data_IF_660348041982
#
_entry.id   IF_660348041982
#
_cell.length_a   1.000
_cell.length_b   1.000
_cell.length_c   1.000
_cell.angle_alpha   90.00
_cell.angle_beta   90.00
_cell.angle_gamma   90.00
#
_symmetry.space_group_name_H-M   'P 1'
#
loop_
_entity.id
_entity.type
_entity.pdbx_description
1 polymer ?
#
# COMPACT_ATOMS: atom_id res chain seq x y z
N UNK A 1 44.85 -28.73 24.46
CA UNK A 1 46.28 -28.39 23.92
C UNK A 1 46.39 -27.73 22.98
N UNK A 2 47.29 -26.61 23.27
CA UNK A 2 47.92 -25.68 22.49
C UNK A 2 47.41 -24.82 21.61
N UNK A 3 47.38 -23.32 21.44
CA UNK A 3 47.89 -22.25 22.35
C UNK A 3 47.65 -20.68 21.66
N UNK A 4 48.15 -20.08 22.55
CA UNK A 4 47.52 -18.51 22.45
C UNK A 4 48.42 -18.09 21.28
N UNK A 5 47.74 -17.19 20.58
CA UNK A 5 49.03 -15.88 20.25
C UNK A 5 48.26 -14.62 19.48
N UNK A 6 48.65 -13.48 20.72
CA UNK A 6 48.67 -12.14 20.41
C UNK A 6 48.52 -11.48 18.69
N UNK A 7 47.48 -10.79 18.73
CA UNK A 7 48.11 -9.67 17.69
C UNK A 7 47.33 -8.31 17.72
N UNK A 8 48.39 -7.61 18.59
CA UNK A 8 47.92 -6.11 19.07
C UNK A 8 48.33 -5.43 17.58
N UNK A 9 47.19 -5.01 16.88
CA UNK A 9 47.62 -3.71 15.73
C UNK A 9 47.13 -2.68 15.92
N UNK A 10 47.58 -1.30 16.14
CA UNK A 10 47.19 -0.05 16.19
C UNK A 10 46.00 0.38 16.08
N UNK A 11 44.96 1.21 16.43
CA UNK A 11 44.44 1.89 16.19
C UNK A 11 45.10 3.34 15.72
N UNK A 12 44.91 3.97 14.44
CA UNK A 12 45.21 4.50 13.49
C UNK A 12 43.99 5.85 13.53
N UNK A 13 44.03 6.97 13.63
CA UNK A 13 43.02 8.31 13.14
C UNK A 13 41.79 7.80 12.60
N UNK A 14 40.42 7.50 13.48
CA UNK A 14 39.79 8.09 12.11
C UNK A 14 39.63 8.97 11.24
N UNK A 15 40.60 9.69 10.32
CA UNK A 15 40.32 10.45 8.99
C UNK A 15 39.18 10.64 9.03
N UNK A 16 38.16 12.04 9.49
CA UNK A 16 37.26 12.59 9.21
C UNK A 16 37.27 12.59 7.51
N UNK A 17 37.21 11.98 6.30
CA UNK A 17 36.72 12.09 4.88
C UNK A 17 35.56 13.24 4.91
N UNK A 18 35.76 14.26 4.47
CA UNK A 18 34.53 15.00 3.84
C UNK A 18 34.31 14.43 2.70
N UNK A 19 33.22 13.42 2.42
CA UNK A 19 33.00 13.15 0.95
C UNK A 19 32.11 14.45 0.69
N UNK A 20 33.34 15.72 0.37
CA UNK A 20 31.91 16.72 -0.77
C UNK A 20 32.26 16.13 -2.23
N UNK A 21 31.36 15.29 -2.58
CA UNK A 21 31.09 14.71 -3.89
C UNK A 21 29.01 14.80 -4.26
N UNK A 22 28.99 15.38 -5.00
CA UNK A 22 27.52 14.72 -5.35
C UNK A 22 26.85 13.64 -5.16
N UNK A 23 26.09 13.63 -4.52
CA UNK A 23 25.48 12.27 -4.79
C UNK A 23 24.53 12.12 -5.78
N UNK A 24 24.24 12.59 -6.60
CA UNK A 24 23.11 12.92 -7.28
C UNK A 24 23.81 12.52 -8.44
N UNK A 25 22.93 11.12 -8.89
CA UNK A 25 22.93 10.65 -10.44
C UNK A 25 21.89 11.01 -11.03
N UNK A 26 22.24 10.91 -12.60
CA UNK A 26 21.43 10.79 -13.13
C UNK A 26 20.49 9.13 -14.01
N UNK A 27 19.20 9.15 -13.58
CA UNK A 27 18.74 7.62 -13.41
C UNK A 27 18.28 7.74 -15.03
N UNK A 28 17.59 8.57 -15.69
CA UNK A 28 17.20 8.63 -17.04
C UNK A 28 16.77 10.26 -17.48
N UNK A 29 16.77 10.04 -18.68
CA UNK A 29 16.40 11.42 -19.14
C UNK A 29 15.72 12.10 -18.41
N UNK A 30 16.36 13.38 -18.14
CA UNK A 30 15.71 14.64 -17.38
C UNK A 30 15.40 14.35 -15.98
N UNK A 31 15.98 13.18 -15.43
CA UNK A 31 15.59 12.02 -13.69
C UNK A 31 16.72 12.15 -13.10
N UNK A 32 16.64 12.62 -12.02
CA UNK A 32 17.82 12.38 -11.21
C UNK A 32 17.91 11.96 -10.07
N UNK A 33 18.47 10.99 -9.39
CA UNK A 33 18.01 10.68 -7.87
C UNK A 33 19.29 11.58 -7.45
N UNK A 34 18.83 12.03 -5.52
CA UNK A 34 20.29 12.15 -5.10
C UNK A 34 19.86 12.18 -3.22
N UNK A 35 20.92 12.90 -2.69
CA UNK A 35 20.46 13.34 -0.96
C UNK A 35 19.97 14.66 -0.54
N UNK A 36 20.37 14.52 0.02
CA UNK A 36 19.73 16.34 1.06
C UNK A 36 21.08 16.84 0.96
N UNK A 37 22.29 16.35 1.08
CA UNK A 37 23.77 16.87 0.74
C UNK A 37 23.79 18.03 -0.65
N UNK A 38 23.13 17.32 -1.85
CA UNK A 38 22.75 17.73 -3.08
C UNK A 38 21.99 19.32 -3.16
N UNK A 39 21.19 19.56 -2.08
CA UNK A 39 20.70 20.88 -1.86
C UNK A 39 21.38 22.01 -1.33
N UNK A 40 22.93 21.68 -0.88
CA UNK A 40 23.78 22.72 -0.38
C UNK A 40 24.06 23.40 -0.96
N UNK A 41 24.49 23.03 -2.72
CA UNK A 41 25.46 23.59 -4.01
C UNK A 41 23.59 23.72 -4.93
N UNK A 42 23.11 24.89 -5.16
CA UNK A 42 22.15 25.05 -5.74
C UNK A 42 22.97 25.56 -7.16
N UNK A 43 24.05 26.25 -7.21
CA UNK A 43 25.07 26.00 -8.50
C UNK A 43 24.76 24.75 -9.24
N UNK A 44 25.02 23.56 -8.45
CA UNK A 44 25.24 22.43 -9.56
C UNK A 44 24.64 21.94 -9.87
N UNK A 45 23.12 22.16 -8.91
CA UNK A 45 21.66 21.72 -9.82
C UNK A 45 21.47 22.63 -10.92
N UNK A 46 21.45 24.05 -10.74
CA UNK A 46 21.21 24.77 -11.40
C UNK A 46 22.45 24.11 -12.85
N UNK A 47 23.46 24.20 -12.88
CA UNK A 47 24.23 23.76 -13.51
C UNK A 47 23.89 22.42 -14.49
N UNK A 48 23.25 21.59 -13.80
CA UNK A 48 22.60 20.41 -14.14
C UNK A 48 21.21 20.42 -14.74
N UNK A 49 21.01 21.60 -14.99
CA UNK A 49 19.73 21.28 -15.16
C UNK A 49 18.54 21.59 -15.14
N UNK A 50 18.61 21.25 -13.27
CA UNK A 50 17.64 20.88 -12.32
C UNK A 50 16.61 21.91 -12.35
N UNK A 51 15.42 21.84 -12.66
CA UNK A 51 14.16 22.76 -12.40
C UNK A 51 12.94 22.52 -11.45
N UNK A 52 12.97 21.26 -10.73
CA UNK A 52 12.07 20.43 -10.50
C UNK A 52 12.27 20.22 -8.83
N UNK A 53 11.96 19.78 -7.73
CA UNK A 53 12.55 19.15 -6.94
C UNK A 53 11.03 18.25 -5.82
N UNK A 54 11.67 17.26 -6.07
CA UNK A 54 10.36 16.28 -5.32
C UNK A 54 11.71 15.92 -4.20
N UNK A 55 11.33 16.02 -2.97
CA UNK A 55 11.83 15.81 -1.72
C UNK A 55 10.84 14.81 -1.00
N UNK A 56 11.02 13.85 -1.02
CA UNK A 56 10.66 12.44 -0.04
C UNK A 56 11.35 12.40 1.33
N UNK A 57 11.57 13.09 2.28
CA UNK A 57 11.74 12.71 3.23
C UNK A 57 11.26 13.32 4.86
N UNK A 58 11.85 13.39 6.03
CA UNK A 58 10.75 13.67 7.19
C UNK A 58 10.74 15.31 7.39
N UNK A 59 11.33 16.31 6.71
CA UNK A 59 11.81 17.43 6.29
C UNK A 59 11.54 18.12 5.31
N UNK A 60 10.66 19.34 5.18
CA UNK A 60 10.87 20.36 3.50
C UNK A 60 12.02 21.20 3.58
N UNK A 61 13.00 20.61 2.56
CA UNK A 61 14.19 21.99 2.79
C UNK A 61 13.71 23.58 2.11
N UNK A 62 14.23 24.43 3.04
CA UNK A 62 14.58 25.43 2.36
C UNK A 62 15.40 25.70 1.80
N UNK A 63 14.79 25.34 0.58
CA UNK A 63 15.68 26.03 -1.06
C UNK A 63 14.36 26.87 -2.12
N UNK A 64 15.40 28.05 -2.31
CA UNK A 64 14.37 28.52 -2.98
C UNK A 64 14.81 28.60 -4.91
N UNK A 65 13.63 28.87 -5.78
CA UNK A 65 14.63 28.98 -7.29
C UNK A 65 14.19 27.58 -7.82
N UNK A 66 13.44 26.90 -7.53
CA UNK A 66 13.20 25.89 -8.19
C UNK A 66 11.26 25.74 -8.23
N UNK A 67 10.76 24.54 -8.58
CA UNK A 67 9.34 24.07 -8.25
C UNK A 67 9.10 23.20 -7.45
N UNK A 68 9.04 23.36 -6.39
CA UNK A 68 8.71 22.00 -5.80
C UNK A 68 7.67 20.83 -5.33
N UNK A 69 7.72 19.71 -4.90
CA UNK A 69 7.28 19.49 -4.15
C UNK A 69 7.50 18.32 -3.17
N UNK A 70 6.69 18.74 -2.13
CA UNK A 70 7.26 17.64 -0.53
C UNK A 70 5.92 16.97 -0.59
N UNK A 71 6.96 15.33 0.14
CA UNK A 71 6.08 13.88 0.62
C UNK A 71 6.63 14.09 1.84
N UNK A 72 5.90 14.17 2.78
CA UNK A 72 6.56 13.40 4.13
C UNK A 72 6.50 12.14 4.33
N UNK A 73 7.76 11.92 4.33
CA UNK A 73 7.77 10.07 4.93
C UNK A 73 9.20 9.63 5.58
N UNK A 74 9.18 9.23 6.59
CA UNK A 74 10.20 8.61 7.05
C UNK A 74 11.07 7.21 6.20
N UNK A 75 11.84 6.66 6.65
CA UNK A 75 12.40 5.76 6.50
C UNK A 75 12.18 4.43 7.00
N UNK A 76 10.94 4.37 7.41
CA UNK A 76 10.79 2.85 8.61
C UNK A 76 9.40 2.40 8.21
N UNK A 77 9.31 1.39 8.22
CA UNK A 77 8.15 0.38 7.89
C UNK A 77 6.66 0.80 8.19
N UNK A 78 6.45 2.04 8.90
CA UNK A 78 5.18 2.76 9.30
C UNK A 78 4.60 3.41 8.03
N UNK A 79 5.65 4.07 6.97
CA UNK A 79 5.12 5.15 6.11
C UNK A 79 4.72 4.33 4.67
N UNK A 80 3.41 5.43 5.10
CA UNK A 80 2.48 4.80 3.43
C UNK A 80 3.38 5.63 2.33
N UNK A 81 4.50 5.06 1.62
CA UNK A 81 4.59 5.52 0.66
C UNK A 81 3.71 5.48 -1.18
N UNK A 82 3.18 4.42 -0.67
CA UNK A 82 2.40 3.74 -1.91
C UNK A 82 1.09 4.62 -2.34
N UNK A 83 0.55 4.89 -1.22
CA UNK A 83 -0.71 6.28 -1.71
C UNK A 83 -0.36 7.73 -2.06
N UNK A 84 1.14 7.83 -2.10
CA UNK A 84 1.44 9.04 -2.69
C UNK A 84 2.29 8.99 -4.17
N UNK A 85 2.65 7.52 -4.84
CA UNK A 85 3.72 6.93 -5.65
C UNK A 85 2.64 7.72 -6.98
N UNK A 86 1.75 7.93 -7.50
CA UNK A 86 0.62 8.22 -8.06
C UNK A 86 1.12 10.05 -8.51
N UNK A 87 0.74 10.35 -7.15
CA UNK A 87 1.51 11.89 -7.19
C UNK A 87 3.05 12.48 -7.60
N UNK A 88 3.57 11.61 -6.70
CA UNK A 88 5.35 11.24 -7.18
C UNK A 88 5.46 11.46 -8.75
N UNK A 89 4.98 10.42 -9.29
CA UNK A 89 4.97 9.90 -10.79
C UNK A 89 4.64 11.21 -11.81
N UNK A 90 3.62 11.72 -11.09
CA UNK A 90 2.41 12.65 -11.89
C UNK A 90 3.49 14.04 -12.25
N UNK A 91 4.27 14.30 -10.73
CA UNK A 91 4.77 15.81 -10.57
C UNK A 91 6.30 15.38 -11.40
N UNK A 92 6.68 14.11 -11.52
CA UNK A 92 7.78 14.10 -12.43
C UNK A 92 7.57 13.95 -13.73
N UNK A 93 6.68 13.56 -14.31
CA UNK A 93 5.92 13.23 -15.72
C UNK A 93 5.55 14.42 -16.35
N UNK A 94 4.86 15.72 -15.56
CA UNK A 94 4.49 16.54 -15.60
C UNK A 94 5.72 17.44 -16.19
N UNK A 95 6.67 17.64 -15.22
CA UNK A 95 7.94 18.50 -15.40
C UNK A 95 9.09 18.06 -16.18
N UNK A 96 9.09 16.88 -16.67
CA UNK A 96 9.77 16.17 -17.73
C UNK A 96 8.91 16.40 -19.30
N UNK A 97 7.68 16.56 -19.30
CA UNK A 97 6.73 17.10 -20.51
C UNK A 97 6.34 18.57 -20.94
N UNK A 98 6.71 19.53 -19.64
CA UNK A 98 6.68 20.73 -19.55
C UNK A 98 7.56 21.37 -20.26
N UNK A 99 9.01 20.75 -21.00
CA UNK A 99 10.15 21.30 -21.42
C UNK A 99 9.58 21.42 -23.15
N UNK A 100 8.78 22.80 -23.06
CA UNK A 100 9.36 22.97 -24.75
C UNK A 100 10.17 23.71 -25.48
N UNK A 101 11.13 22.77 -25.42
CA UNK A 101 12.33 23.16 -26.34
C UNK A 101 13.60 23.20 -25.17
N UNK A 102 13.24 23.92 -23.98
CA UNK A 102 14.28 23.84 -22.55
C UNK A 102 14.49 22.91 -21.89
N UNK A 103 16.09 22.14 -21.73
CA UNK A 103 15.85 21.22 -20.66
C UNK A 103 15.38 21.33 -19.66
N UNK A 104 14.43 19.84 -19.02
CA UNK A 104 13.95 20.43 -17.81
C UNK A 104 14.10 19.45 -17.04
N UNK A 105 14.93 19.00 -15.74
CA UNK A 105 15.27 17.87 -14.90
C UNK A 105 14.40 17.97 -13.53
N UNK A 106 14.59 16.98 -12.84
CA UNK A 106 13.70 16.51 -12.09
C UNK A 106 14.94 16.23 -10.99
N UNK A 107 15.30 16.85 -9.71
CA UNK A 107 15.86 15.66 -8.70
C UNK A 107 14.70 15.20 -7.91
N UNK A 108 14.91 13.91 -7.85
CA UNK A 108 14.35 13.20 -6.47
C UNK A 108 14.80 13.26 -5.67
N UNK A 109 14.86 13.20 -4.47
CA UNK A 109 15.88 12.99 -3.02
C UNK A 109 14.90 12.97 -1.77
N UNK A 110 15.84 12.29 -0.87
CA UNK A 110 15.74 11.97 0.43
C UNK A 110 17.01 12.35 1.40
N UNK A 111 16.80 12.18 2.52
CA UNK A 111 17.66 11.99 3.36
C UNK A 111 19.46 11.62 3.20
N UNK A 112 19.83 10.04 2.65
CA UNK A 112 20.80 9.91 2.26
C UNK A 112 20.77 9.13 0.31
N UNK A 113 19.02 8.88 -0.31
CA UNK A 113 19.66 8.82 -1.28
C UNK A 113 19.45 7.41 -1.98
N UNK A 114 18.89 6.85 -0.78
CA UNK A 114 19.05 5.13 -0.83
C UNK A 114 17.60 4.57 -0.59
N UNK A 115 16.95 5.29 -0.07
CA UNK A 115 15.57 4.30 0.14
C UNK A 115 14.08 5.11 -0.47
N UNK A 116 13.74 5.93 0.26
CA UNK A 116 12.28 6.64 -0.29
C UNK A 116 12.80 7.51 -1.53
N UNK A 117 13.40 8.30 -1.55
CA UNK A 117 14.07 8.49 -3.19
C UNK A 117 14.06 7.71 -4.06
N UNK A 118 14.55 6.55 -3.90
CA UNK A 118 15.00 5.17 -4.84
C UNK A 118 13.48 4.95 -5.03
N UNK A 119 12.58 4.46 -3.77
CA UNK A 119 10.98 3.86 -4.37
C UNK A 119 10.33 4.86 -4.69
N UNK A 120 10.46 5.51 -5.60
CA UNK A 120 10.40 6.72 -6.04
C UNK A 120 10.31 6.97 -7.15
N UNK A 121 11.15 6.95 -7.30
CA UNK A 121 12.25 6.66 -8.88
C UNK A 121 11.84 5.61 -9.65
N UNK A 122 12.14 4.32 -8.74
CA UNK A 122 11.35 2.86 -8.90
C UNK A 122 10.19 2.89 -9.45
N UNK A 123 9.68 3.49 -8.76
CA UNK A 123 8.18 3.49 -9.42
C UNK A 123 7.73 4.32 -9.92
N UNK A 124 8.74 5.31 -10.58
CA UNK A 124 8.43 6.24 -11.97
C UNK A 124 8.93 5.49 -13.32
N UNK A 125 9.97 4.28 -12.84
CA UNK A 125 10.47 3.78 -14.40
C UNK A 125 9.55 2.44 -14.23
N UNK A 126 8.87 1.84 -13.27
CA UNK A 126 8.27 0.97 -13.57
C UNK A 126 6.58 1.71 -14.51
N UNK A 127 6.32 2.74 -13.73
CA UNK A 127 5.24 2.90 -14.52
C UNK A 127 5.06 3.75 -15.91
N UNK A 128 6.35 4.53 -16.07
CA UNK A 128 6.79 5.24 -17.47
C UNK A 128 7.22 4.00 -18.45
N UNK A 129 8.14 3.30 -18.02
CA UNK A 129 9.49 2.67 -18.88
C UNK A 129 8.32 1.06 -19.02
N UNK A 130 7.17 0.69 -18.40
CA UNK A 130 6.72 -0.21 -18.46
C UNK A 130 8.03 -1.61 -17.91
N UNK A 131 8.62 -1.39 -16.55
CA UNK A 131 9.34 -2.58 -16.35
C UNK A 131 8.40 -3.01 -15.05
N UNK A 132 9.20 -4.30 -14.94
CA UNK A 132 8.95 -4.58 -13.53
C UNK A 132 9.59 -4.39 -12.33
N UNK A 133 9.21 -4.44 -11.30
CA UNK A 133 10.06 -4.26 -10.03
C UNK A 133 11.32 -4.61 -9.83
N UNK A 134 11.38 -5.75 -10.54
CA UNK A 134 12.34 -6.44 -10.09
C UNK A 134 13.86 -5.43 -11.42
N UNK A 135 13.42 -5.28 -12.51
CA UNK A 135 13.98 -4.71 -13.77
C UNK A 135 14.51 -3.40 -13.63
N UNK A 136 13.26 -2.84 -12.78
CA UNK A 136 13.14 -1.06 -12.42
C UNK A 136 14.32 -0.89 -11.59
N UNK A 137 14.16 -1.71 -10.53
CA UNK A 137 15.09 -1.99 -9.24
C UNK A 137 16.61 -2.07 -9.61
N UNK A 138 16.61 -3.47 -10.83
CA UNK A 138 17.82 -3.45 -10.66
C UNK A 138 18.86 -2.58 -11.11
N UNK A 139 18.02 -1.74 -12.49
CA UNK A 139 18.63 -0.70 -13.09
C UNK A 139 18.87 0.34 -12.42
N UNK A 140 18.44 0.31 -11.72
CA UNK A 140 18.95 1.68 -10.67
C UNK A 140 19.89 1.48 -9.69
N UNK A 141 19.58 0.15 -9.39
CA UNK A 141 21.17 -0.12 -8.76
C UNK A 141 22.69 -0.52 -8.99
N UNK A 142 22.38 -0.49 -10.59
CA UNK A 142 23.69 -0.54 -11.59
C UNK A 142 23.72 0.86 -11.58
N UNK A 143 23.38 1.95 -11.47
CA UNK A 143 23.85 3.47 -11.88
C UNK A 143 23.74 3.54 -10.60
N UNK A 144 23.53 3.81 -9.44
CA UNK A 144 23.75 3.79 -7.81
C UNK A 144 23.35 2.44 -7.22
N UNK A 145 24.90 2.18 -6.92
CA UNK A 145 25.26 0.71 -5.91
C UNK A 145 24.67 0.71 -4.65
N UNK A 146 24.69 1.87 -3.98
CA UNK A 146 24.70 1.90 -2.35
C UNK A 146 22.82 2.32 -2.39
N UNK A 147 22.27 2.04 -3.10
CA UNK A 147 20.66 1.87 -2.99
C UNK A 147 20.22 0.49 -2.29
N UNK A 148 19.54 1.02 -1.75
CA UNK A 148 18.89 -0.13 -0.42
C UNK A 148 18.02 0.16 -0.37
N UNK A 149 16.63 0.19 -0.68
CA UNK A 149 14.97 0.09 -0.15
C UNK A 149 14.91 -0.53 0.89
N UNK A 150 14.29 -0.41 1.69
CA UNK A 150 13.76 -1.25 3.37
C UNK A 150 12.48 -1.87 2.10
N UNK A 151 12.40 -3.37 3.34
CA UNK A 151 11.60 -4.22 2.98
C UNK A 151 10.21 -3.33 2.71
N UNK A 152 9.32 -3.34 3.64
CA UNK A 152 8.26 -2.21 3.51
C UNK A 152 7.93 -1.35 2.28
N UNK A 153 8.89 -0.69 1.60
CA UNK A 153 8.88 0.13 0.54
C UNK A 153 8.75 -1.13 -1.00
N UNK A 154 9.42 -1.87 -0.80
CA UNK A 154 9.52 -3.10 -1.50
C UNK A 154 8.22 -3.60 -1.90
N UNK A 155 7.68 -4.32 -0.85
CA UNK A 155 6.33 -4.49 -0.72
C UNK A 155 5.50 -4.07 -1.32
N UNK A 156 5.43 -2.69 -0.98
CA UNK A 156 4.09 -1.41 -1.27
C UNK A 156 4.75 -1.32 -3.12
N UNK A 157 5.52 -1.69 -3.43
CA UNK A 157 6.12 -1.27 -5.09
C UNK A 157 5.49 -2.74 -5.44
N UNK A 158 5.50 -4.12 -4.83
CA UNK A 158 5.02 -5.33 -5.43
C UNK A 158 3.38 -5.12 -5.75
N UNK A 159 2.77 -4.47 -4.55
CA UNK A 159 1.19 -3.82 -4.50
C UNK A 159 1.14 -3.19 -6.01
N UNK A 160 2.06 -2.34 -5.75
CA UNK A 160 1.55 -0.94 -6.95
C UNK A 160 1.52 -1.78 -8.53
N UNK A 161 2.84 -2.72 -8.45
CA UNK A 161 3.18 -3.53 -9.87
C UNK A 161 1.57 -4.32 -9.93
N UNK A 162 0.96 -5.26 -8.81
CA UNK A 162 0.11 -6.16 -9.28
C UNK A 162 -1.11 -5.17 -9.83
N UNK A 163 -1.46 -3.53 -9.29
CA UNK A 163 -2.28 -2.86 -9.62
C UNK A 163 -1.74 -1.91 -10.99
N UNK A 164 -1.13 -2.54 -11.77
CA UNK A 164 -0.66 -2.16 -12.95
C UNK A 164 -0.06 -0.83 -13.04
N UNK A 165 0.74 -0.21 -11.83
CA UNK A 165 1.36 0.81 -11.81
C UNK A 165 0.40 2.18 -11.46
N UNK A 166 -0.88 2.07 -11.00
CA UNK A 166 -1.67 2.83 -11.05
C UNK A 166 -2.58 2.60 -9.47
N UNK A 167 -2.77 3.42 -8.90
CA UNK A 167 -3.14 3.47 -7.30
C UNK A 167 -4.96 3.02 -7.62
N UNK A 168 -5.31 1.83 -7.89
CA UNK A 168 -6.46 1.13 -7.74
C UNK A 168 -7.44 1.22 -6.31
N UNK A 169 -7.86 2.11 -5.44
CA UNK A 169 -8.64 2.65 -4.33
C UNK A 169 -9.61 1.70 -4.73
N UNK A 170 -10.00 1.14 -5.27
CA UNK A 170 -11.05 -0.05 -5.57
C UNK A 170 -10.62 -1.26 -5.05
N UNK A 171 -9.48 -1.50 -5.68
CA UNK A 171 -8.49 -3.00 -5.00
C UNK A 171 -8.66 -3.94 -3.97
N UNK A 172 -9.24 -4.86 -4.03
CA UNK A 172 -9.39 -5.58 -2.96
C UNK A 172 -7.76 -5.53 -2.02
N UNK A 173 -6.78 -5.69 -2.55
CA UNK A 173 -5.52 -5.57 -2.05
C UNK A 173 -5.12 -4.39 -1.27
N UNK A 174 -5.42 -3.17 -2.20
CA UNK A 174 -4.93 -1.86 -1.96
C UNK A 174 -5.90 -2.00 -0.49
N UNK A 175 -7.60 -2.24 -0.13
CA UNK A 175 -7.97 -2.04 0.71
C UNK A 175 -7.51 -3.08 1.91
N UNK A 176 -7.11 -4.21 1.66
CA UNK A 176 -6.47 -4.72 2.53
C UNK A 176 -4.77 -3.90 3.08
N UNK A 177 -4.41 -3.48 2.32
CA UNK A 177 -3.01 -2.91 2.91
C UNK A 177 -3.03 -1.33 3.33
N UNK A 178 -4.12 -0.90 3.29
CA UNK A 178 -4.81 0.36 4.19
C UNK A 178 -5.21 0.04 5.41
N UNK A 179 -6.01 -0.87 5.53
CA UNK A 179 -6.45 -1.34 7.07
C UNK A 179 -5.47 -1.68 7.83
N UNK A 180 -4.45 -2.07 7.38
CA UNK A 180 -3.10 -3.02 8.27
C UNK A 180 -2.29 -1.49 8.60
N UNK A 181 -2.47 -0.77 7.57
CA UNK A 181 -1.41 0.93 8.03
C UNK A 181 -2.46 1.40 9.18
N UNK A 182 -3.75 1.41 8.96
CA UNK A 182 -4.87 1.84 9.74
C UNK A 182 -4.33 1.48 11.82
N UNK A 183 -4.16 0.48 11.40
CA UNK A 183 -3.94 -0.61 12.93
C UNK A 183 -2.19 -0.20 13.25
N UNK A 184 -1.48 0.21 12.41
CA UNK A 184 0.17 0.97 12.61
C UNK A 184 -0.11 2.36 13.36
N UNK A 185 -0.70 3.11 12.66
CA UNK A 185 -0.96 4.24 12.64
C UNK A 185 -1.65 4.97 13.82
N UNK A 186 -2.80 4.27 13.92
CA UNK A 186 -4.20 4.12 15.56
C UNK A 186 -4.52 3.24 16.48
N UNK A 187 -2.99 2.62 17.24
CA UNK A 187 -3.61 1.85 18.11
C UNK A 187 -4.36 1.69 19.02
N UNK A 188 -4.32 2.64 19.58
CA UNK A 188 -5.82 2.91 20.52
C UNK A 188 -7.26 2.91 19.97
N UNK A 189 -7.29 2.69 18.38
CA UNK A 189 -8.53 2.86 17.52
C UNK A 189 -9.41 4.09 18.44
N UNK A 190 -8.95 4.76 19.34
CA UNK A 190 -9.94 5.86 19.77
C UNK A 190 -10.80 6.98 18.43
N UNK A 191 -9.63 7.26 17.75
CA UNK A 191 -10.38 8.26 16.61
C UNK A 191 -9.48 7.94 15.29
N UNK A 192 -10.89 7.01 15.01
CA UNK A 192 -10.55 6.63 13.01
C UNK A 192 -10.43 7.51 12.36
N UNK A 193 -9.93 7.76 11.37
CA UNK A 193 -10.03 8.85 10.22
C UNK A 193 -11.40 8.23 9.66
N UNK A 194 -12.64 9.01 9.02
CA UNK A 194 -13.67 8.81 8.14
C UNK A 194 -13.57 7.77 7.01
N UNK A 195 -12.24 8.34 6.10
CA UNK A 195 -11.86 7.78 5.04
C UNK A 195 -11.98 6.41 5.54
N UNK A 196 -11.25 5.83 6.34
CA UNK A 196 -11.06 4.08 6.98
C UNK A 196 -12.67 3.40 6.24
N UNK A 197 -13.77 4.03 6.24
CA UNK A 197 -14.93 3.37 6.09
C UNK A 197 -15.63 4.00 4.83
N UNK A 198 -15.94 2.90 4.38
CA UNK A 198 -17.22 2.48 3.19
C UNK A 198 -18.00 3.19 3.61
N UNK A 199 -18.96 4.07 2.71
CA UNK A 199 -20.17 4.86 2.66
C UNK A 199 -21.39 3.51 3.06
N UNK A 200 -21.90 4.02 3.91
CA UNK A 200 -22.94 3.41 4.16
C UNK A 200 -24.32 3.19 3.27
N UNK A 201 -24.72 2.02 2.60
CA UNK A 201 -24.96 2.00 1.71
C UNK A 201 -26.62 1.98 1.15
N UNK A 202 -26.81 2.22 2.73
CA UNK A 202 -28.75 2.36 2.40
C UNK A 202 -28.35 4.29 2.29
N UNK A 203 -27.33 4.90 2.74
CA UNK A 203 -27.59 6.35 2.42
C UNK A 203 -27.78 6.81 0.94
N UNK A 204 -26.90 5.81 0.22
CA UNK A 204 -26.95 5.95 -1.55
C UNK A 204 -27.73 4.88 -2.34
N UNK A 205 -27.98 5.54 -2.87
CA UNK A 205 -28.63 4.95 -4.58
C UNK A 205 -27.39 4.22 -5.15
N UNK A 206 -27.18 2.91 -5.32
CA UNK A 206 -25.96 2.25 -6.48
C UNK A 206 -27.00 1.02 -7.16
N UNK A 207 -26.30 1.32 -8.53
CA UNK A 207 -26.78 -0.48 -9.54
C UNK A 207 -25.97 -1.60 -8.71
N UNK A 208 -24.69 -1.30 -7.93
CA UNK A 208 -24.32 -2.77 -7.01
C UNK A 208 -24.79 -3.72 -6.79
N UNK A 209 -23.91 -4.86 -7.04
CA UNK A 209 -24.82 -6.08 -6.13
C UNK A 209 -24.34 -5.10 -4.38
N UNK A 210 -25.51 -5.62 -3.72
CA UNK A 210 -25.50 -5.30 -2.88
C UNK A 210 -25.89 -6.61 -1.32
N UNK A 211 -25.57 -6.34 -0.49
CA UNK A 211 -25.82 -7.22 0.57
C UNK A 211 -26.48 -6.66 1.82
N UNK A 212 -27.61 -7.68 2.19
CA UNK A 212 -28.79 -7.28 2.89
C UNK A 212 -28.85 -8.09 4.21
N UNK A 213 -28.98 -7.68 5.28
CA UNK A 213 -29.53 -8.16 6.53
C UNK A 213 -30.46 -9.39 6.43
N UNK A 214 -30.63 -10.81 6.60
CA UNK A 214 -31.39 -11.55 6.27
C UNK A 214 -32.92 -11.51 7.20
N UNK A 215 -33.10 -10.74 8.44
CA UNK A 215 -33.91 -10.89 9.59
C UNK A 215 -35.05 -9.32 8.60
N UNK A 216 -33.90 -8.19 8.82
CA UNK A 216 -34.96 -7.08 8.48
C UNK A 216 -34.56 -6.19 7.19
N UNK A 217 -33.72 -7.50 6.21
CA UNK A 217 -33.68 -6.34 4.95
C UNK A 217 -32.93 -5.35 4.91
N UNK A 218 -32.50 -4.45 6.37
CA UNK A 218 -31.46 -3.77 5.92
C UNK A 218 -29.89 -3.95 4.97
N UNK A 219 -29.87 -3.15 4.33
CA UNK A 219 -28.48 -2.92 3.15
C UNK A 219 -27.27 -3.00 4.13
N UNK A 220 -26.51 -3.42 4.04
CA UNK A 220 -25.61 -3.90 4.69
C UNK A 220 -23.80 -3.03 4.44
N UNK A 221 -23.61 -3.52 3.10
CA UNK A 221 -22.38 -3.25 2.31
C UNK A 221 -22.91 -3.95 0.30
N UNK A 222 -21.69 -3.27 0.25
CA UNK A 222 -22.03 -3.43 -1.44
C UNK A 222 -20.18 -4.79 -1.96
N UNK A 223 -20.75 -5.08 -2.95
CA UNK A 223 -19.63 -6.43 -3.66
C UNK A 223 -17.68 -5.74 -3.51
N UNK A 224 -18.29 -4.83 -3.67
CA UNK A 224 -16.78 -3.54 -3.30
C UNK A 224 -16.24 -3.61 -2.35
N UNK A 225 -16.88 -3.55 -1.67
CA UNK A 225 -17.03 -3.62 0.04
C UNK A 225 -15.99 -5.17 0.67
N UNK A 226 -16.35 -6.38 -0.18
CA UNK A 226 -15.38 -7.26 -0.08
C UNK A 226 -13.78 -7.79 -0.52
N UNK A 227 -13.06 -8.06 0.47
CA UNK A 227 -11.91 -8.37 1.13
C UNK A 227 -11.68 -10.24 0.31
N UNK A 228 -11.79 -9.98 -1.28
CA UNK A 228 -10.97 -11.39 -1.20
C UNK A 228 -10.17 -11.73 -0.84
N UNK A 229 -9.93 -13.42 -0.41
CA UNK A 229 -8.03 -13.81 -0.08
C UNK A 229 -8.24 -15.21 -1.00
N UNK A 230 -6.92 -15.57 -1.11
CA UNK A 230 -6.63 -16.94 -1.83
C UNK A 230 -6.75 -18.08 -0.50
N UNK A 231 -7.79 -19.45 -1.20
CA UNK A 231 -8.01 -20.09 -0.37
C UNK A 231 -6.87 -20.88 0.23
N UNK A 232 -7.15 -21.21 1.75
CA UNK A 232 -6.02 -21.86 1.95
C UNK A 232 -6.07 -23.37 1.86
N UNK A 233 -5.40 -24.14 2.53
CA UNK A 233 -5.19 -25.15 2.32
C UNK A 233 -5.49 -26.18 3.86
N UNK A 234 -6.53 -25.81 4.66
CA UNK A 234 -7.58 -26.30 5.58
C UNK A 234 -8.99 -26.38 4.83
N UNK A 235 -9.11 -26.55 3.62
CA UNK A 235 -10.51 -26.71 2.87
C UNK A 235 -10.17 -28.39 3.12
N UNK A 236 -8.71 -28.69 2.78
CA UNK A 236 -8.11 -30.25 2.89
C UNK A 236 -8.20 -31.01 4.20
N UNK A 237 -7.63 -30.12 5.09
CA UNK A 237 -7.38 -30.58 6.50
C UNK A 237 -8.91 -31.01 6.88
N UNK A 238 -10.12 -30.38 7.05
CA UNK A 238 -11.48 -30.81 7.36
C UNK A 238 -12.43 -31.88 6.36
N UNK A 239 -12.06 -32.27 5.47
CA UNK A 239 -12.27 -32.90 4.13
C UNK A 239 -12.83 -34.80 4.96
N UNK A 240 -11.86 -34.86 5.84
CA UNK A 240 -12.23 -36.23 6.96
C UNK A 240 -13.48 -36.11 7.64
N UNK A 241 -14.07 -35.42 7.34
CA UNK A 241 -15.58 -35.69 7.38
C UNK A 241 -16.62 -35.50 6.60
N UNK A 242 -16.44 -35.80 5.89
CA UNK A 242 -17.69 -35.79 4.43
C UNK A 242 -17.34 -37.55 3.52
N UNK A 243 -17.36 -38.71 4.36
CA UNK A 243 -17.85 -39.52 3.27
C UNK A 243 -19.24 -39.91 3.05
N UNK A 244 -19.47 -39.58 1.34
CA UNK A 244 -20.26 -40.10 0.78
C UNK A 244 -20.29 -39.33 -0.71
N UNK A 245 -19.54 -40.55 -1.32
CA UNK A 245 -19.48 -40.96 -2.47
C UNK A 245 -19.79 -39.99 -3.84
N UNK A 246 -19.05 -40.00 -5.10
CA UNK A 246 -19.26 -40.05 -6.19
C UNK A 246 -19.49 -39.26 -7.23
N UNK A 247 -18.07 -38.00 -7.28
CA UNK A 247 -18.52 -37.13 -8.34
C UNK A 247 -17.18 -36.38 -8.56
N UNK A 248 -16.18 -36.67 -9.65
CA UNK A 248 -15.60 -35.75 -9.94
C UNK A 248 -15.78 -34.69 -10.69
N UNK A 249 -15.77 -33.23 -9.50
CA UNK A 249 -15.53 -31.68 -10.32
C UNK A 249 -14.39 -31.67 -8.90
N UNK A 250 -13.89 -30.01 -9.51
CA UNK A 250 -12.67 -29.29 -8.39
C UNK A 250 -14.17 -28.52 -7.91
N UNK A 251 -14.26 -29.01 -6.63
CA UNK A 251 -14.70 -29.12 -5.70
C UNK A 251 -14.36 -27.82 -4.55
N UNK A 252 -14.54 -26.74 -5.09
CA UNK A 252 -14.31 -25.19 -4.24
C UNK A 252 -14.47 -25.03 -3.36
N UNK A 253 -13.90 -25.31 -2.50
CA UNK A 253 -14.55 -25.27 -0.54
C UNK A 253 -14.99 -23.98 -0.38
N UNK A 254 -15.75 -23.71 -0.82
CA UNK A 254 -16.77 -21.88 -0.59
C UNK A 254 -16.77 -21.86 0.84
N UNK A 255 -15.71 -20.39 1.18
CA UNK A 255 -15.87 -19.80 2.50
C UNK A 255 -17.22 -19.88 2.91
N UNK A 256 -17.34 -20.00 4.17
CA UNK A 256 -18.83 -19.60 5.22
C UNK A 256 -19.00 -18.21 4.88
N UNK A 257 -18.09 -17.52 5.32
CA UNK A 257 -17.96 -15.62 6.04
C UNK A 257 -17.70 -15.06 4.43
N UNK A 258 -17.76 -13.58 4.02
CA UNK A 258 -17.33 -12.55 3.37
C UNK A 258 -16.50 -11.96 4.36
N UNK A 259 -15.04 -11.92 4.13
CA UNK A 259 -14.22 -10.59 4.92
C UNK A 259 -14.63 -9.10 4.14
N UNK A 260 -14.97 -8.13 4.42
CA UNK A 260 -14.96 -7.00 4.23
C UNK A 260 -14.30 -5.97 4.35
N UNK A 261 -14.22 -4.43 3.87
CA UNK A 261 -13.61 -3.33 4.67
C UNK A 261 -14.84 -2.77 5.43
N UNK A 262 -14.40 -2.02 6.85
CA UNK A 262 -15.28 -1.72 7.40
C UNK A 262 -16.48 -0.63 7.05
N UNK A 263 -17.49 -0.59 7.34
CA UNK A 263 -18.59 0.60 6.37
C UNK A 263 -19.03 1.12 7.64
N UNK A 264 -19.01 2.66 6.99
CA UNK A 264 -19.40 3.41 8.51
C UNK A 264 -20.62 3.12 9.45
N UNK A 265 -21.60 2.13 9.43
CA UNK A 265 -22.69 1.71 10.29
C UNK A 265 -21.87 1.18 11.67
N UNK A 266 -20.52 0.54 11.59
CA UNK A 266 -19.97 -0.42 12.17
C UNK A 266 -19.54 0.62 13.19
N UNK A 267 -18.71 1.90 12.29
CA UNK A 267 -17.59 2.76 13.14
C UNK A 267 -17.76 2.87 15.32
N UNK A 268 -19.29 2.69 15.23
CA UNK A 268 -19.21 2.68 17.06
C UNK A 268 -18.95 1.39 17.29
N UNK A 269 -18.83 1.06 16.86
CA UNK A 269 -18.42 -0.71 17.10
C UNK A 269 -17.26 -1.16 17.29
N UNK A 270 -16.34 0.15 16.97
CA UNK A 270 -15.26 -0.26 15.89
C UNK A 270 -14.30 0.32 16.76
N UNK A 271 -14.57 1.35 17.65
CA UNK A 271 -14.25 2.63 18.48
C UNK A 271 -13.27 2.10 19.87
N UNK A 272 -11.47 2.27 19.35
CA UNK A 272 -11.67 2.13 21.38
C UNK A 272 -11.47 0.40 21.45
N UNK A 273 -11.78 -0.69 20.79
CA UNK A 273 -11.79 -2.01 20.99
C UNK A 273 -11.05 -2.91 19.79
N UNK A 274 -10.38 -3.75 19.82
CA UNK A 274 -9.79 -4.44 19.24
C UNK A 274 -10.08 -5.69 18.26
N UNK A 275 -11.30 -6.11 19.52
CA UNK A 275 -12.07 -7.49 18.50
C UNK A 275 -13.97 -7.33 19.10
N UNK A 276 -14.49 -8.24 18.07
CA UNK A 276 -16.06 -7.95 19.03
C UNK A 276 -16.98 -8.66 17.77
N UNK A 277 -18.05 -8.21 17.92
CA UNK A 277 -19.37 -9.00 17.14
C UNK A 277 -19.95 -7.37 16.72
N UNK A 278 -20.60 -7.91 15.38
CA UNK A 278 -21.33 -7.16 14.39
C UNK A 278 -22.51 -7.23 14.48
N UNK A 279 -23.28 -6.40 14.84
CA UNK A 279 -24.59 -6.39 14.68
C UNK A 279 -25.28 -5.78 13.59
N UNK A 280 -26.45 -5.94 13.70
CA UNK A 280 -27.37 -5.51 12.59
C UNK A 280 -27.93 -3.99 13.05
N UNK A 281 -27.40 -2.74 12.53
CA UNK A 281 -27.61 -1.43 13.28
C UNK A 281 -29.40 -1.62 13.47
N UNK A 282 -30.13 -1.98 12.16
CA UNK A 282 -31.79 -2.13 11.93
C UNK A 282 -32.64 -2.78 13.26
N UNK A 283 -32.25 -3.84 14.06
CA UNK A 283 -32.64 -5.35 14.20
C UNK A 283 -31.94 -5.64 15.20
N UNK A 284 -30.72 -5.27 15.15
CA UNK A 284 -29.27 -6.01 16.65
C UNK A 284 -28.94 -7.73 16.14
N UNK A 285 -30.05 -7.94 15.11
CA UNK A 285 -29.24 -9.73 14.86
C UNK A 285 -27.66 -9.61 14.64
N UNK A 286 -27.01 -10.54 15.70
CA UNK A 286 -25.62 -11.16 14.91
C UNK A 286 -25.53 -11.35 13.00
N UNK A 287 -24.54 -11.00 13.08
CA UNK A 287 -24.20 -10.81 11.44
C UNK A 287 -22.61 -11.45 11.41
N UNK A 288 -22.36 -10.99 12.07
CA UNK A 288 -20.54 -12.01 12.35
C UNK A 288 -19.69 -11.18 13.22
N UNK A 289 -18.22 -11.00 12.86
CA UNK A 289 -17.23 -10.78 14.00
C UNK A 289 -16.41 -9.88 13.64
N UNK A 290 -15.31 -8.99 14.30
CA UNK A 290 -14.21 -8.30 13.71
C UNK A 290 -13.03 -8.71 14.64
N UNK A 291 -11.91 -8.80 14.28
CA UNK A 291 -10.44 -8.92 14.53
C UNK A 291 -9.55 -8.19 14.01
N UNK A 292 -9.00 -7.13 14.63
CA UNK A 292 -8.51 -5.88 13.85
C UNK A 292 -6.93 -6.86 13.89
N UNK A 293 -6.08 -7.92 14.96
CA UNK A 293 -5.31 -8.89 14.39
C UNK A 293 -5.87 -9.84 13.06
N UNK A 294 -6.85 -9.99 12.74
CA UNK A 294 -6.91 -10.63 12.35
C UNK A 294 -8.23 -12.07 12.72
N UNK A 295 -8.42 -13.07 11.60
CA UNK A 295 -9.13 -14.15 12.26
C UNK A 295 -9.02 -15.11 11.45
N UNK A 296 -9.19 -16.52 11.69
CA UNK A 296 -8.78 -17.59 10.77
C UNK A 296 -10.25 -17.83 9.76
N UNK A 297 -10.17 -17.68 8.44
CA UNK A 297 -11.32 -18.16 7.80
C UNK A 297 -11.70 -19.65 7.86
N UNK A 298 -12.90 -20.07 7.72
CA UNK A 298 -13.08 -21.22 7.82
C UNK A 298 -11.99 -22.47 6.05
N UNK A 299 -11.72 -21.84 5.01
CA UNK A 299 -10.76 -22.62 4.51
C UNK A 299 -9.39 -22.71 4.85
N UNK A 300 -9.21 -22.36 6.19
CA UNK A 300 -7.80 -22.12 6.70
C UNK A 300 -6.86 -21.00 6.46
N UNK A 301 -7.21 -20.08 5.80
CA UNK A 301 -6.76 -18.96 5.38
C UNK A 301 -6.62 -17.77 6.29
N UNK A 302 -5.32 -17.35 7.39
CA UNK A 302 -5.31 -16.19 8.47
C UNK A 302 -6.11 -14.94 7.64
N UNK A 303 -7.21 -13.96 7.80
CA UNK A 303 -7.10 -12.70 7.49
C UNK A 303 -6.83 -11.67 8.54
N UNK A 304 -5.99 -10.80 8.02
CA UNK A 304 -5.61 -9.38 8.80
C UNK A 304 -6.33 -8.19 8.24
N UNK A 305 -6.34 -6.83 8.60
CA UNK A 305 -7.53 -7.33 9.98
C UNK A 305 -8.82 -7.61 9.31
N UNK A 306 -9.58 -8.65 10.00
CA UNK A 306 -10.77 -9.36 9.91
C UNK A 306 -11.78 -8.78 10.48
N UNK A 307 -12.92 -8.13 8.99
CA UNK A 307 -14.03 -7.72 9.42
C UNK A 307 -15.31 -8.79 8.98
N UNK A 308 -15.79 -9.82 9.53
CA UNK A 308 -16.48 -11.20 8.89
C UNK A 308 -17.71 -11.21 8.87
N UNK A 309 -18.30 -11.38 7.71
CA UNK A 309 -20.27 -11.40 7.40
C UNK A 309 -20.10 -12.85 7.29
N UNK A 310 -21.11 -13.23 8.39
CA UNK A 310 -21.95 -14.73 8.20
C UNK A 310 -22.46 -14.69 6.67
N UNK A 311 -22.61 -15.73 5.94
CA UNK A 311 -23.20 -16.02 4.57
C UNK A 311 -24.51 -16.40 4.94
N UNK A 312 -24.67 -16.95 5.81
CA UNK A 312 -26.07 -17.44 6.00
C UNK A 312 -26.85 -16.28 6.82
N UNK A 313 -26.39 -15.09 7.24
CA UNK A 313 -26.86 -13.80 8.09
C UNK A 313 -27.28 -12.44 6.99
N UNK A 314 -26.72 -13.10 5.59
CA UNK A 314 -26.55 -11.69 4.96
C UNK A 314 -27.46 -12.52 3.19
N UNK A 315 -28.50 -11.53 2.68
CA UNK A 315 -28.83 -11.96 1.02
C UNK A 315 -28.13 -10.76 0.30
N UNK A 316 -27.47 -11.49 -0.56
CA UNK A 316 -27.16 -11.38 -1.78
C UNK A 316 -28.12 -10.70 -2.82
N UNK A 317 -27.83 -9.34 -3.22
CA UNK A 317 -29.03 -8.57 -3.97
C UNK A 317 -28.34 -8.43 -5.60
N UNK A 318 -28.87 -9.07 -6.85
CA UNK A 318 -28.37 -8.78 -7.88
C UNK A 318 -29.21 -7.64 -8.49
N UNK A 319 -28.78 -6.28 -9.30
CA UNK A 319 -29.48 -5.47 -9.82
C UNK A 319 -29.99 -6.06 -10.83
N UNK A 320 -30.96 -7.00 -10.93
CA UNK A 320 -31.41 -6.67 -12.96
C UNK A 320 -31.86 -6.17 -13.11
N UNK A 321 -31.42 -5.95 -13.99
CA UNK A 321 -31.63 -4.66 -15.27
C UNK A 321 -32.51 -5.45 -15.91
N UNK A 322 -34.24 -5.27 -15.56
CA UNK A 322 -35.34 -5.87 -16.76
C UNK A 322 -35.07 -5.02 -18.23
N UNK A 323 -34.60 -5.66 -19.33
CA UNK A 323 -34.67 -4.79 -20.36
C UNK A 323 -36.03 -4.88 -20.61
N UNK A 324 -36.34 -3.60 -20.92
CA UNK A 324 -37.82 -2.91 -21.23
C UNK A 324 -38.50 -3.96 -22.72
N UNK A 325 -39.45 -4.56 -22.04
CA UNK A 325 -39.83 -5.67 -23.50
C UNK A 325 -40.52 -4.15 -24.37
N UNK A 326 -40.38 -4.20 -25.92
CA UNK A 326 -40.55 -3.58 -26.64
C UNK A 326 -42.03 -3.93 -27.04
#
# INVERSE_FOLDING_TARGET
>A
MFVSDRGCYCRGPLEAGCISGSTMITVDTGLCIGSVSDLKDPEALINAGVTHILTVDSEEPNISGFHKKFVHALDDSSTDLLSRLDDCVHFITEALAASEGKASSVLVHCHVGQSRSAAVVTAYLMKTKKLSLQDAYAKLQQLKPDVKMNEEFLDQLVLYESMNCELDTNSPLYKQYRLRKVTEKYPELQKLPKEVFAVDPAQTQNTEVVYRCRKCRRTLFRHSSILSHCLGSGASAFSHKRVSVGGSAEDQTQCTSYFIEPVQWMEEALLGVMDGQLLCPKCSSKLGSFNWYGDQCSCGRWVTPAFQMHKNRVDEIKHISIPALK
#
